data_IF_731815601970
#
_entry.id   IF_731815601970
#
_cell.length_a   1.000
_cell.length_b   1.000
_cell.length_c   1.000
_cell.angle_alpha   90.00
_cell.angle_beta   90.00
_cell.angle_gamma   90.00
#
_symmetry.space_group_name_H-M   'P 1'
#
loop_
_entity.id
_entity.type
_entity.pdbx_description
1 polymer ?
#
# COMPACT_ATOMS: atom_id res chain seq x y z
N UNK A 1 40.30 20.58 52.39
CA UNK A 1 40.44 21.25 50.83
C UNK A 1 40.82 20.03 49.95
N UNK A 2 39.94 19.25 49.10
CA UNK A 2 40.34 18.48 48.28
C UNK A 2 39.15 18.70 46.93
N UNK A 3 40.03 18.88 46.16
CA UNK A 3 39.33 19.14 44.68
C UNK A 3 39.07 17.83 44.18
N UNK A 4 37.22 17.03 44.04
CA UNK A 4 37.05 16.17 43.72
C UNK A 4 36.97 16.67 41.99
N UNK A 5 37.73 16.06 41.12
CA UNK A 5 37.87 15.84 39.64
C UNK A 5 36.32 15.67 39.78
N UNK A 6 35.52 15.98 38.68
CA UNK A 6 34.44 15.12 37.71
C UNK A 6 34.93 15.19 36.77
N UNK A 7 35.39 14.27 36.21
CA UNK A 7 35.64 13.71 34.68
C UNK A 7 34.59 13.55 34.13
N UNK A 8 34.00 14.42 33.32
CA UNK A 8 32.89 15.26 32.12
C UNK A 8 32.88 13.92 31.29
N UNK A 9 32.80 12.09 31.06
CA UNK A 9 32.50 10.98 30.52
C UNK A 9 31.24 11.60 29.53
N UNK A 10 31.73 12.60 28.12
CA UNK A 10 30.52 12.18 26.89
C UNK A 10 30.70 11.11 26.18
N UNK A 11 28.97 10.84 26.64
CA UNK A 11 28.52 9.45 25.99
C UNK A 11 27.98 9.61 24.71
N UNK A 12 28.66 9.67 23.88
CA UNK A 12 28.69 9.75 22.42
C UNK A 12 27.29 8.58 21.82
N UNK A 13 26.09 9.24 21.79
CA UNK A 13 24.78 8.58 21.30
C UNK A 13 24.59 8.33 19.98
N UNK A 14 25.41 7.59 19.39
CA UNK A 14 25.32 7.06 18.00
C UNK A 14 24.02 6.81 17.57
N UNK A 15 23.06 8.08 17.26
CA UNK A 15 22.16 7.45 16.97
C UNK A 15 21.56 6.57 15.00
N UNK A 16 21.49 5.59 15.29
CA UNK A 16 20.96 4.95 13.99
C UNK A 16 20.65 6.26 13.13
N UNK A 17 20.77 6.26 11.64
CA UNK A 17 20.01 6.83 10.92
C UNK A 17 19.24 6.23 10.50
N UNK A 18 18.05 5.98 11.16
CA UNK A 18 17.18 5.49 10.22
C UNK A 18 16.52 6.23 9.15
N UNK A 19 16.97 5.54 7.86
CA UNK A 19 16.37 5.69 6.67
C UNK A 19 14.88 5.37 6.67
N UNK A 20 14.14 6.62 7.22
CA UNK A 20 12.56 6.58 7.19
C UNK A 20 12.34 6.33 5.59
N UNK A 21 11.36 5.35 5.21
CA UNK A 21 10.60 5.60 4.11
C UNK A 21 9.34 6.63 4.94
N UNK A 22 9.26 7.81 3.91
CA UNK A 22 8.83 8.41 4.96
C UNK A 22 7.76 8.23 4.94
N UNK A 23 6.51 8.31 6.10
CA UNK A 23 5.44 7.60 6.79
C UNK A 23 4.40 7.74 5.65
N UNK A 24 4.52 9.23 5.17
CA UNK A 24 3.54 9.78 4.43
C UNK A 24 3.68 8.70 3.25
N UNK A 25 4.94 7.96 2.18
CA UNK A 25 4.61 7.06 1.24
C UNK A 25 4.02 5.88 1.94
N UNK A 26 4.13 5.90 3.01
CA UNK A 26 3.24 4.39 3.29
C UNK A 26 2.08 4.53 3.81
N UNK A 27 1.51 5.80 3.94
CA UNK A 27 0.06 6.32 3.83
C UNK A 27 -0.58 6.04 2.82
N UNK A 28 0.26 7.10 1.74
CA UNK A 28 -0.47 7.11 0.67
C UNK A 28 -0.64 5.34 -0.19
N UNK A 29 0.47 4.56 0.11
CA UNK A 29 0.34 3.35 -0.52
C UNK A 29 -0.65 2.80 -0.07
N UNK A 30 -0.69 2.59 0.87
CA UNK A 30 -2.21 2.17 1.83
C UNK A 30 -3.41 2.63 1.31
N UNK A 31 -3.69 3.79 1.28
CA UNK A 31 -4.87 4.59 0.75
C UNK A 31 -5.52 4.26 -0.76
N UNK A 32 -4.24 3.79 -1.49
CA UNK A 32 -4.01 3.81 -3.16
C UNK A 32 -4.47 2.37 -3.20
N UNK A 33 -3.92 1.65 -2.18
CA UNK A 33 -4.46 0.08 -2.02
C UNK A 33 -5.98 -0.36 -1.44
N UNK A 34 -6.00 0.34 -0.33
CA UNK A 34 -7.80 0.57 -0.23
C UNK A 34 -8.58 0.86 -1.37
N UNK A 35 -8.39 1.89 -2.05
CA UNK A 35 -9.52 2.51 -3.02
C UNK A 35 -9.13 1.39 -4.18
N UNK A 36 -8.19 0.72 -4.85
CA UNK A 36 -8.57 -0.31 -5.54
C UNK A 36 -9.27 -1.47 -4.98
N UNK A 37 -9.11 -1.81 -3.79
CA UNK A 37 -10.01 -2.77 -3.05
C UNK A 37 -11.69 -2.70 -3.32
N UNK A 38 -11.84 -1.22 -3.08
CA UNK A 38 -12.95 -0.73 -2.93
C UNK A 38 -13.74 -0.64 -4.24
N UNK A 39 -12.69 -0.04 -5.13
CA UNK A 39 -13.36 -0.21 -6.69
C UNK A 39 -13.55 -1.31 -7.06
N UNK A 40 -12.42 -2.08 -6.46
CA UNK A 40 -13.07 -3.69 -7.27
C UNK A 40 -14.07 -4.37 -6.07
N UNK A 41 -14.23 -4.24 -5.40
CA UNK A 41 -15.96 -4.75 -4.93
C UNK A 41 -16.91 -4.37 -5.22
N UNK A 42 -16.52 -2.80 -5.48
CA UNK A 42 -18.05 -2.34 -6.42
C UNK A 42 -18.06 -3.05 -7.45
N UNK A 43 -16.97 -3.21 -8.53
CA UNK A 43 -17.14 -3.31 -9.91
C UNK A 43 -17.63 -4.95 -9.72
N UNK A 44 -17.42 -5.21 -9.01
CA UNK A 44 -17.32 -7.15 -8.96
C UNK A 44 -18.78 -7.20 -8.11
N UNK A 45 -19.25 -6.39 -7.69
CA UNK A 45 -20.63 -6.61 -6.54
C UNK A 45 -20.19 -7.66 -5.66
N UNK A 46 -19.10 -7.76 -4.95
CA UNK A 46 -18.29 -8.71 -3.85
C UNK A 46 -19.11 -8.74 -3.26
N UNK A 47 -19.16 -9.77 -2.47
CA UNK A 47 -19.72 -9.44 -0.79
C UNK A 47 -19.23 -8.96 0.28
N UNK A 48 -19.79 -8.63 1.26
CA UNK A 48 -19.42 -7.62 1.97
C UNK A 48 -18.84 -8.71 2.94
N UNK A 49 -19.13 -9.85 3.17
CA UNK A 49 -18.56 -10.78 4.02
C UNK A 49 -17.07 -11.63 3.62
N UNK A 50 -16.80 -11.38 2.10
CA UNK A 50 -15.17 -11.43 1.42
C UNK A 50 -14.56 -10.15 2.48
N UNK A 51 -13.51 -11.14 2.71
CA UNK A 51 -12.55 -9.93 3.24
C UNK A 51 -11.82 -9.05 2.44
N UNK A 52 -11.28 -7.97 2.57
CA UNK A 52 -10.33 -6.94 1.83
C UNK A 52 -9.16 -7.84 1.18
N UNK A 53 -8.55 -8.87 2.58
CA UNK A 53 -7.46 -10.04 2.00
C UNK A 53 -7.45 -10.79 1.04
N UNK A 54 -8.70 -11.60 1.05
CA UNK A 54 -9.28 -12.67 0.09
C UNK A 54 -9.55 -11.88 -1.21
N UNK A 55 -10.23 -10.58 -1.01
CA UNK A 55 -10.52 -10.24 -2.32
C UNK A 55 -8.65 -9.84 -2.90
N UNK A 56 -7.76 -9.16 -2.65
CA UNK A 56 -6.64 -8.87 -2.97
C UNK A 56 -6.00 -9.86 -3.42
N UNK A 57 -6.20 -11.66 -2.86
CA UNK A 57 -5.47 -12.66 -3.32
C UNK A 57 -6.01 -13.28 -4.37
N UNK A 58 -7.82 -13.47 -4.42
CA UNK A 58 -8.12 -13.77 -5.72
C UNK A 58 -7.74 -12.96 -6.80
N UNK A 59 -7.36 -11.57 -6.64
CA UNK A 59 -7.49 -10.81 -7.93
C UNK A 59 -5.52 -10.88 -8.06
N UNK A 60 -5.09 -10.91 -7.36
CA UNK A 60 -3.74 -10.65 -7.49
C UNK A 60 -2.85 -11.72 -8.28
N UNK A 61 -3.57 -13.44 -7.78
CA UNK A 61 -3.16 -14.35 -8.40
C UNK A 61 -3.80 -14.98 -9.77
N UNK A 62 -4.92 -14.18 -10.02
CA UNK A 62 -5.39 -14.03 -11.04
C UNK A 62 -4.25 -13.56 -12.03
N UNK A 63 -3.90 -14.24 -12.96
CA UNK A 63 -3.16 -13.69 -13.98
C UNK A 63 -3.63 -13.26 -15.31
N UNK A 64 -4.55 -12.75 -15.48
CA UNK A 64 -5.28 -12.59 -16.59
C UNK A 64 -5.56 -11.01 -16.03
N UNK A 65 -5.68 -10.58 -14.63
CA UNK A 65 -6.07 -9.25 -13.92
C UNK A 65 -4.26 -8.41 -13.49
N UNK A 66 -3.63 -9.41 -13.25
CA UNK A 66 -2.18 -8.92 -12.77
C UNK A 66 -1.59 -7.34 -12.96
N UNK A 67 -1.28 -7.38 -14.39
CA UNK A 67 -1.29 -6.36 -15.10
C UNK A 67 -2.01 -5.42 -15.46
N UNK A 68 -2.99 -5.55 -15.57
CA UNK A 68 -4.05 -4.31 -15.12
C UNK A 68 -3.66 -3.84 -13.78
N UNK A 69 -4.31 -4.30 -13.04
CA UNK A 69 -3.81 -3.90 -11.91
C UNK A 69 -2.55 -3.07 -11.33
N UNK A 70 -2.14 -3.55 -11.79
CA UNK A 70 -0.10 -3.14 -11.28
C UNK A 70 -0.29 -1.72 -12.54
N UNK A 71 -0.87 -1.72 -13.88
CA UNK A 71 -1.03 -0.96 -13.90
C UNK A 71 -2.19 0.56 -13.79
N UNK A 72 -2.94 -0.08 -13.35
CA UNK A 72 -3.98 1.42 -12.18
C UNK A 72 -3.32 1.41 -10.72
N UNK A 73 -2.30 0.43 -10.38
CA UNK A 73 -1.78 1.49 -9.31
C UNK A 73 -0.73 2.09 -9.78
N UNK A 74 -0.13 2.32 -10.79
CA UNK A 74 0.56 3.12 -11.33
C UNK A 74 0.05 4.00 -11.87
N UNK A 75 -1.43 4.14 -12.58
CA UNK A 75 -1.78 5.46 -12.85
C UNK A 75 -2.34 6.03 -11.73
N UNK A 76 -2.63 5.59 -10.35
CA UNK A 76 -2.77 6.03 -9.09
C UNK A 76 -1.82 7.11 -8.51
N UNK A 77 -0.95 6.22 -8.74
CA UNK A 77 1.01 6.75 -8.19
C UNK A 77 0.96 7.97 -9.08
N UNK A 78 0.79 8.06 -9.70
CA UNK A 78 1.01 9.12 -10.94
C UNK A 78 0.01 10.25 -10.81
N UNK A 79 -1.07 10.13 -10.14
CA UNK A 79 -2.24 10.89 -10.30
C UNK A 79 -3.18 11.07 -11.38
N UNK A 80 -2.69 9.76 -12.87
CA UNK A 80 -3.64 9.88 -13.76
C UNK A 80 -4.79 9.13 -13.69
N UNK A 81 -6.20 9.92 -12.93
CA UNK A 81 -6.90 9.18 -12.80
C UNK A 81 -8.35 8.63 -14.38
N UNK A 82 -8.01 9.39 -15.29
CA UNK A 82 -8.19 9.17 -16.42
C UNK A 82 -8.17 7.59 -16.99
N UNK A 83 -6.43 7.26 -16.86
CA UNK A 83 -6.10 5.96 -16.90
C UNK A 83 -6.12 4.69 -15.96
N UNK A 84 -6.40 5.52 -14.81
CA UNK A 84 -7.02 4.70 -13.82
C UNK A 84 -8.38 4.17 -13.97
N UNK A 85 -8.79 4.96 -14.12
CA UNK A 85 -10.21 4.58 -14.96
C UNK A 85 -10.67 3.53 -15.77
N UNK A 86 -9.75 3.74 -16.96
CA UNK A 86 -9.82 2.63 -18.22
C UNK A 86 -9.23 1.56 -17.77
N UNK A 87 -8.31 1.42 -16.93
CA UNK A 87 -7.74 0.37 -16.49
C UNK A 87 -8.32 -0.90 -15.54
N UNK A 88 -9.29 0.12 -14.85
CA UNK A 88 -10.10 -0.26 -14.20
C UNK A 88 -11.62 -1.53 -14.57
N UNK A 89 -11.63 -0.28 -16.21
CA UNK A 89 -12.49 -0.94 -16.86
C UNK A 89 -12.48 -2.13 -17.51
N UNK A 90 -11.28 -2.62 -17.87
CA UNK A 90 -10.46 -3.74 -18.37
C UNK A 90 -10.17 -4.94 -17.33
N UNK A 91 -9.95 -4.87 -15.74
CA UNK A 91 -10.21 -5.84 -15.25
C UNK A 91 -12.12 -7.03 -14.91
N UNK A 92 -11.27 -7.74 -15.45
CA UNK A 92 -12.45 -9.03 -15.22
C UNK A 92 -12.84 -9.27 -13.80
N UNK A 93 -14.41 -9.67 -13.30
CA UNK A 93 -14.63 -10.07 -12.57
C UNK A 93 -14.33 -11.66 -12.11
N UNK A 94 -13.71 -12.10 -10.73
CA UNK A 94 -13.17 -13.33 -10.86
C UNK A 94 -14.89 -14.27 -10.57
N UNK A 95 -14.75 -15.42 -11.03
CA UNK A 95 -16.23 -16.47 -10.73
C UNK A 95 -16.70 -16.13 -9.41
N UNK A 96 -18.01 -15.75 -9.44
CA UNK A 96 -18.34 -15.45 -7.89
C UNK A 96 -18.16 -17.13 -7.53
N UNK A 97 -17.63 -17.75 -6.37
CA UNK A 97 -17.51 -18.60 -5.36
C UNK A 97 -19.36 -18.95 -4.80
N UNK A 98 -19.56 -19.81 -5.54
CA UNK A 98 -21.22 -19.82 -4.71
C UNK A 98 -21.09 -20.47 -3.64
#
# INVERSE_FOLDING_TARGET
>A
MNPIRITLSVLLMSAPLIVTAAPYDTLKFALRQQQITDDLRQKCSLPSATSDETLRQTFLHDQQNHATLIAAAQALKNQDTPAYRERMAQVVCPPQAK
#
